data_IF_711134519541
#
_entry.id   IF_711134519541
#
_cell.length_a   1.000
_cell.length_b   1.000
_cell.length_c   1.000
_cell.angle_alpha   90.00
_cell.angle_beta   90.00
_cell.angle_gamma   90.00
#
_symmetry.space_group_name_H-M   'P 1'
#
loop_
_entity.id
_entity.type
_entity.pdbx_description
1 polymer ?
#
# COMPACT_ATOMS: atom_id res chain seq x y z
N UNK A 1 -30.99 -2.34 5.58
CA UNK A 1 -30.18 -2.51 6.44
C UNK A 1 -29.25 -4.14 5.75
N UNK A 2 -28.66 -3.37 5.12
CA UNK A 2 -28.28 -4.40 4.02
C UNK A 2 -26.65 -4.92 4.21
N UNK A 3 -26.81 -6.21 4.44
CA UNK A 3 -25.31 -7.24 4.22
C UNK A 3 -24.36 -7.01 3.23
N UNK A 4 -23.58 -6.05 2.90
CA UNK A 4 -22.52 -5.63 2.17
C UNK A 4 -21.08 -6.35 3.03
N UNK A 5 -20.96 -5.93 3.99
CA UNK A 5 -20.39 -6.43 5.00
C UNK A 5 -18.58 -6.39 5.33
N UNK A 6 -18.63 -7.60 4.40
CA UNK A 6 -17.32 -7.54 4.43
C UNK A 6 -16.11 -7.91 3.48
N UNK A 7 -16.52 -7.33 2.08
CA UNK A 7 -15.43 -7.35 0.76
C UNK A 7 -15.16 -5.98 0.79
N UNK A 8 -16.55 -4.86 1.45
CA UNK A 8 -16.36 -3.56 1.39
C UNK A 8 -15.11 -3.02 2.41
N UNK A 9 -15.43 -3.52 3.70
CA UNK A 9 -14.53 -3.32 4.69
C UNK A 9 -13.10 -3.57 4.36
N UNK A 10 -12.80 -4.70 3.85
CA UNK A 10 -10.98 -5.11 3.22
C UNK A 10 -10.83 -3.44 2.00
N UNK A 11 -11.70 -2.97 1.19
CA UNK A 11 -11.04 -2.07 0.58
C UNK A 11 -10.91 -0.77 1.39
N UNK A 12 -11.46 -0.75 2.20
CA UNK A 12 -11.74 0.62 3.07
C UNK A 12 -10.15 0.44 4.28
N UNK A 13 -9.78 -0.57 4.24
CA UNK A 13 -8.64 -0.68 5.43
C UNK A 13 -7.32 0.84 5.50
N UNK A 14 -7.06 1.32 4.78
CA UNK A 14 -6.53 2.34 4.27
C UNK A 14 -6.85 3.90 5.77
N UNK A 15 -8.18 3.43 5.57
CA UNK A 15 -8.71 4.58 6.87
C UNK A 15 -8.26 4.12 8.18
N UNK A 16 -7.75 3.18 8.41
CA UNK A 16 -6.62 2.82 9.67
C UNK A 16 -5.30 3.62 9.91
N UNK A 17 -4.41 4.55 8.30
CA UNK A 17 -3.60 4.95 8.51
C UNK A 17 -3.37 6.22 7.65
N UNK A 18 -4.41 7.08 7.93
CA UNK A 18 -4.73 8.28 7.28
C UNK A 18 -6.01 9.28 8.09
N UNK A 19 -6.25 10.17 7.94
CA UNK A 19 -7.21 11.21 8.96
C UNK A 19 -8.09 10.47 8.18
N UNK A 20 -9.63 10.73 8.47
CA UNK A 20 -10.92 10.09 8.19
C UNK A 20 -11.07 11.46 7.18
N UNK A 21 -10.47 12.63 6.90
CA UNK A 21 -11.15 13.54 5.96
C UNK A 21 -9.94 13.17 4.41
N UNK A 22 -9.09 12.29 4.69
CA UNK A 22 -7.99 11.96 3.81
C UNK A 22 -8.60 11.44 2.32
N UNK A 23 -8.17 12.45 1.27
CA UNK A 23 -8.84 11.89 0.36
C UNK A 23 -7.53 10.84 -0.29
N UNK A 24 -8.50 9.65 -0.62
CA UNK A 24 -7.64 8.40 -1.64
C UNK A 24 -7.52 8.57 -3.00
N UNK A 25 -6.81 8.41 -3.48
CA UNK A 25 -6.14 8.42 -4.80
C UNK A 25 -5.44 7.74 -5.45
N UNK A 26 -5.89 6.88 -6.55
CA UNK A 26 -5.19 6.19 -7.32
C UNK A 26 -4.63 7.01 -8.03
N UNK A 27 -2.83 6.12 -7.96
CA UNK A 27 -1.82 6.78 -9.21
C UNK A 27 -2.04 6.03 -10.16
N UNK A 28 -2.67 6.76 -11.84
CA UNK A 28 -3.01 5.63 -12.77
C UNK A 28 -1.64 5.70 -13.76
N UNK A 29 -0.94 4.17 -14.41
CA UNK A 29 -0.17 4.06 -15.28
C UNK A 29 -0.31 5.41 -16.53
N UNK A 30 0.57 5.49 -17.21
CA UNK A 30 0.63 6.47 -18.20
C UNK A 30 0.38 8.06 -18.17
N UNK A 31 -0.38 8.57 -19.04
CA UNK A 31 -0.78 9.69 -18.91
C UNK A 31 -1.72 10.90 -18.42
N UNK A 32 -2.44 10.00 -17.83
CA UNK A 32 -3.18 10.24 -16.64
C UNK A 32 -2.77 10.88 -15.39
N UNK A 33 -1.90 10.52 -15.47
CA UNK A 33 -0.89 11.12 -14.08
C UNK A 33 -0.98 12.78 -14.48
N UNK A 34 -0.59 13.54 -15.15
CA UNK A 34 -1.10 15.05 -15.33
C UNK A 34 -2.05 15.42 -15.33
N UNK A 35 -2.84 14.77 -15.44
CA UNK A 35 -4.63 15.47 -14.70
C UNK A 35 -4.94 15.32 -13.81
N UNK A 36 -4.20 14.17 -12.87
CA UNK A 36 -4.53 13.78 -11.87
C UNK A 36 -3.59 14.89 -10.27
N UNK A 37 -2.11 14.98 -11.69
CA UNK A 37 -1.87 16.38 -10.70
C UNK A 37 -2.36 17.61 -10.89
N UNK A 38 -2.83 18.27 -11.76
CA UNK A 38 -3.53 19.13 -12.03
C UNK A 38 -4.81 19.19 -10.60
N UNK A 39 -5.78 18.29 -10.56
CA UNK A 39 -6.88 18.10 -9.74
C UNK A 39 -6.52 18.21 -8.36
N UNK A 40 -5.29 17.55 -8.31
CA UNK A 40 -4.37 17.68 -6.91
C UNK A 40 -3.93 19.02 -6.46
N UNK A 41 -3.44 20.12 -7.16
CA UNK A 41 -3.27 21.53 -7.37
C UNK A 41 -4.43 22.18 -7.23
N UNK A 42 -5.93 21.85 -7.30
CA UNK A 42 -7.12 22.60 -6.80
C UNK A 42 -7.26 22.21 -5.40
N UNK A 43 -6.93 21.12 -4.79
CA UNK A 43 -7.40 20.84 -3.73
C UNK A 43 -6.34 22.07 -2.56
N UNK A 44 -7.05 22.47 -0.96
CA UNK A 44 -6.30 23.00 -0.37
C UNK A 44 -4.93 22.73 0.29
N UNK A 45 -3.78 23.96 0.62
CA UNK A 45 -2.79 22.95 1.49
C UNK A 45 -3.20 22.59 2.21
N UNK A 46 -2.29 21.70 2.71
CA UNK A 46 -2.68 21.24 3.92
C UNK A 46 -3.92 19.46 3.77
N UNK A 47 -4.08 19.62 2.85
CA UNK A 47 -5.28 18.47 2.67
C UNK A 47 -4.65 16.84 2.64
N UNK A 48 -5.05 15.98 3.82
CA UNK A 48 -4.78 14.93 3.93
C UNK A 48 -4.65 14.33 2.38
N UNK A 49 -3.63 13.38 1.89
CA UNK A 49 -4.01 12.22 0.93
C UNK A 49 -3.17 11.23 0.81
N UNK A 50 -4.18 10.01 0.43
CA UNK A 50 -3.78 8.90 0.41
C UNK A 50 -3.71 8.10 -1.01
N UNK A 51 -2.06 8.32 -1.61
CA UNK A 51 -1.92 7.98 -2.75
C UNK A 51 -1.61 6.18 -2.90
N UNK A 52 -2.19 5.90 -3.60
CA UNK A 52 -2.28 4.46 -3.67
C UNK A 52 -1.58 3.42 -5.52
N UNK A 53 -1.07 2.92 -5.31
CA UNK A 53 -0.84 2.44 -7.01
C UNK A 53 -0.66 0.35 -6.49
N UNK A 54 -1.04 -0.42 -6.90
CA UNK A 54 -0.95 -1.74 -7.44
C UNK A 54 0.77 -1.46 -8.65
N UNK A 55 1.40 -2.97 -8.06
CA UNK A 55 2.25 -3.21 -9.07
C UNK A 55 3.73 -3.13 -8.90
N UNK A 56 4.83 -4.02 -9.21
CA UNK A 56 5.89 -3.84 -9.02
C UNK A 56 6.34 -2.12 -9.51
N UNK A 57 6.99 -1.80 -8.83
CA UNK A 57 7.41 -0.56 -9.13
C UNK A 57 6.81 0.70 -8.29
N UNK A 58 5.93 0.37 -7.93
CA UNK A 58 4.75 1.36 -7.22
C UNK A 58 5.26 2.46 -6.81
N UNK A 59 6.71 1.97 -5.38
CA UNK A 59 7.09 2.90 -4.85
C UNK A 59 7.51 4.14 -5.46
N UNK A 60 8.67 3.76 -6.47
CA UNK A 60 9.23 5.05 -7.36
C UNK A 60 8.18 5.57 -7.96
N UNK A 61 6.97 5.28 -8.44
CA UNK A 61 6.07 6.06 -9.11
C UNK A 61 5.45 7.04 -7.69
N UNK A 62 5.03 6.67 -6.79
CA UNK A 62 4.43 7.13 -5.94
C UNK A 62 5.38 8.34 -5.34
N UNK A 63 6.61 7.56 -4.72
CA UNK A 63 7.17 8.85 -4.90
C UNK A 63 7.81 9.88 -5.93
N UNK A 64 8.13 9.67 -7.12
CA UNK A 64 8.19 10.61 -7.86
C UNK A 64 7.17 11.57 -7.77
N UNK A 65 5.87 11.10 -7.85
CA UNK A 65 4.20 11.69 -8.52
C UNK A 65 4.27 12.29 -7.03
N UNK A 66 4.64 11.81 -5.88
CA UNK A 66 4.30 13.12 -4.39
C UNK A 66 5.17 14.22 -4.55
N UNK A 67 6.43 13.91 -4.74
CA UNK A 67 7.78 15.18 -4.73
C UNK A 67 7.09 16.12 -6.31
N UNK A 68 6.02 15.73 -7.02
CA UNK A 68 6.27 15.82 -8.40
C UNK A 68 5.01 16.90 -8.04
N UNK A 69 3.93 17.25 -7.10
CA UNK A 69 2.64 17.51 -7.01
C UNK A 69 2.64 17.95 -5.38
N UNK A 70 3.85 18.53 -5.04
CA UNK A 70 3.50 19.16 -3.37
C UNK A 70 3.43 18.24 -2.35
N UNK A 71 3.26 17.13 -3.04
CA UNK A 71 3.16 15.96 -1.75
C UNK A 71 4.24 15.89 -0.51
N UNK A 72 3.92 16.07 1.03
CA UNK A 72 5.00 16.19 1.81
C UNK A 72 4.71 14.29 2.16
N UNK A 73 5.27 13.55 1.64
CA UNK A 73 5.22 12.34 2.53
C UNK A 73 5.32 12.51 3.82
N UNK A 74 4.28 11.88 4.92
CA UNK A 74 4.90 11.41 5.85
C UNK A 74 4.93 10.08 6.29
N UNK A 75 4.33 9.16 5.57
CA UNK A 75 4.55 7.31 5.71
C UNK A 75 4.18 6.52 4.43
N UNK A 76 5.56 5.78 4.48
CA UNK A 76 4.82 4.61 3.23
C UNK A 76 4.49 3.36 3.54
N UNK A 77 3.79 2.45 2.87
CA UNK A 77 3.30 1.46 3.02
C UNK A 77 3.03 0.61 2.00
N UNK A 78 4.05 -0.73 2.36
CA UNK A 78 3.43 -2.18 1.59
C UNK A 78 1.82 -2.56 1.83
N UNK A 79 0.98 -2.83 0.65
CA UNK A 79 0.19 -3.29 0.79
C UNK A 79 -0.42 -4.67 0.50
N UNK A 80 -0.41 -5.65 0.93
CA UNK A 80 -0.58 -7.16 0.60
C UNK A 80 -2.18 -7.35 0.68
N UNK A 81 -2.60 -8.41 -0.21
CA UNK A 81 -2.29 -8.90 -1.51
C UNK A 81 -2.18 -7.57 -2.51
N UNK A 82 -2.64 -6.87 -2.21
CA UNK A 82 -2.87 -5.72 -3.20
C UNK A 82 -3.47 -4.30 -2.96
N UNK A 83 -3.16 -3.00 -2.99
CA UNK A 83 -3.26 -1.72 -2.76
C UNK A 83 -4.65 -1.72 -2.83
N UNK A 84 -5.47 -1.79 -3.74
CA UNK A 84 -7.05 -1.86 -3.98
C UNK A 84 -7.92 -2.48 -3.00
N UNK A 85 -7.43 -3.55 -2.03
CA UNK A 85 -8.21 -4.10 -0.99
C UNK A 85 -7.04 -5.08 -0.56
N UNK A 86 -6.15 -3.75 0.51
CA UNK A 86 -5.11 -4.50 1.51
C UNK A 86 -5.75 -5.34 2.92
N UNK A 87 -5.70 -6.40 3.09
CA UNK A 87 -5.61 -7.10 4.01
C UNK A 87 -4.80 -6.96 5.17
N UNK A 88 -3.70 -6.52 4.94
CA UNK A 88 -2.21 -5.88 5.26
C UNK A 88 -1.78 -4.67 4.81
N UNK A 89 -1.30 -3.97 6.06
CA UNK A 89 -0.69 -2.84 5.96
C UNK A 89 0.52 -2.60 6.60
N UNK A 90 1.84 -2.65 5.93
CA UNK A 90 2.99 -2.89 6.86
C UNK A 90 3.85 -1.67 6.29
N UNK A 91 4.26 -0.90 7.51
CA UNK A 91 5.13 0.17 6.87
C UNK A 91 6.43 -0.46 5.90
N UNK A 92 6.75 0.93 5.37
CA UNK A 92 8.18 0.76 4.67
C UNK A 92 9.01 0.80 5.27
N UNK A 93 9.53 -0.20 6.40
CA UNK A 93 10.57 0.29 7.33
C UNK A 93 11.40 -1.28 7.53
N UNK A 94 12.74 -1.70 7.49
CA UNK A 94 13.27 -3.03 7.83
C UNK A 94 12.59 -3.56 8.85
N UNK A 95 12.20 -3.41 10.05
CA UNK A 95 11.78 -3.62 11.37
C UNK A 95 10.13 -3.82 11.31
N UNK A 96 9.38 -3.24 10.72
CA UNK A 96 8.16 -3.47 10.34
C UNK A 96 7.87 -5.04 9.29
N UNK A 97 9.22 -4.75 7.89
CA UNK A 97 8.94 -5.70 7.05
C UNK A 97 9.36 -7.21 8.08
N UNK A 98 10.72 -6.81 8.58
CA UNK A 98 10.84 -8.16 9.45
C UNK A 98 9.65 -9.00 10.23
N UNK A 99 9.18 -8.18 11.06
CA UNK A 99 8.05 -8.27 11.72
C UNK A 99 6.93 -9.24 11.13
N UNK A 100 6.23 -8.19 10.17
CA UNK A 100 5.45 -9.14 9.63
C UNK A 100 5.23 -10.05 9.03
N UNK A 101 6.88 -10.78 8.28
CA UNK A 101 6.80 -12.11 7.70
C UNK A 101 7.14 -13.23 8.29
N UNK A 102 8.13 -12.70 9.76
CA UNK A 102 8.39 -13.55 11.10
C UNK A 102 7.47 -13.94 12.22
N UNK A 103 5.88 -12.98 12.11
CA UNK A 103 4.90 -12.97 13.37
C UNK A 103 3.77 -13.02 12.95
N UNK A 104 3.25 -11.87 11.68
CA UNK A 104 1.98 -11.67 11.23
C UNK A 104 1.44 -12.60 10.71
N UNK A 105 2.19 -12.64 9.36
CA UNK A 105 2.09 -13.54 8.19
C UNK A 105 1.82 -15.09 8.84
N UNK A 106 0.71 -15.17 8.93
CA UNK A 106 0.08 -16.66 9.27
C UNK A 106 -0.40 -17.49 8.23
N UNK A 107 0.36 -18.81 7.91
CA UNK A 107 0.10 -19.86 7.33
C UNK A 107 -1.95 -20.34 7.05
N UNK A 108 -2.56 -20.13 5.62
CA UNK A 108 -3.71 -20.61 6.22
C UNK A 108 -3.46 -21.66 6.29
N UNK A 109 -4.75 -22.12 7.35
CA UNK A 109 -5.05 -23.53 8.02
C UNK A 109 -5.63 -24.71 7.20
N UNK A 110 -5.48 -24.63 6.13
CA UNK A 110 -5.82 -25.39 4.95
C UNK A 110 -4.50 -26.86 4.82
N UNK A 111 -4.72 -27.82 5.10
CA UNK A 111 -3.48 -28.83 5.09
C UNK A 111 -3.44 -29.01 3.69
N UNK A 112 -3.89 -28.99 2.81
CA UNK A 112 -3.58 -29.29 1.52
C UNK A 112 -2.50 -28.29 0.83
N UNK A 113 -2.38 -26.61 1.91
CA UNK A 113 -1.62 -25.99 0.77
C UNK A 113 0.09 -25.64 1.78
N UNK A 114 0.09 -26.24 2.79
CA UNK A 114 1.11 -26.13 3.49
C UNK A 114 2.42 -26.73 3.23
N UNK A 115 2.36 -27.23 2.57
CA UNK A 115 4.26 -27.17 1.63
C UNK A 115 4.17 -25.63 0.71
N UNK A 116 3.55 -25.44 0.27
CA UNK A 116 3.32 -24.45 -0.70
C UNK A 116 3.41 -23.40 0.32
N UNK A 117 2.47 -22.76 1.54
CA UNK A 117 2.84 -21.90 2.18
C UNK A 117 4.27 -21.87 2.78
N UNK A 118 4.51 -22.93 3.49
CA UNK A 118 5.86 -22.97 3.88
C UNK A 118 6.89 -22.45 2.78
N UNK A 119 7.28 -23.53 1.64
CA UNK A 119 7.40 -23.18 0.59
C UNK A 119 7.77 -21.35 0.21
N UNK A 120 6.61 -20.72 0.40
CA UNK A 120 5.87 -19.31 -0.05
C UNK A 120 6.97 -18.41 1.01
N UNK A 121 6.69 -18.91 2.48
CA UNK A 121 7.41 -18.02 3.73
C UNK A 121 8.77 -18.45 3.33
N UNK A 122 9.37 -19.56 3.37
CA UNK A 122 10.79 -19.78 3.08
C UNK A 122 11.08 -19.03 2.21
N UNK A 123 10.55 -18.66 0.72
CA UNK A 123 10.79 -18.02 -0.45
C UNK A 123 10.35 -16.44 0.21
N UNK A 124 9.67 -16.30 0.46
CA UNK A 124 9.02 -14.68 1.59
C UNK A 124 10.60 -14.54 2.53
N UNK A 125 11.19 -15.02 3.36
CA UNK A 125 11.86 -15.19 4.16
C UNK A 125 13.24 -15.07 3.63
N UNK A 126 13.68 -15.66 2.77
CA UNK A 126 14.74 -15.48 1.89
C UNK A 126 14.61 -14.22 0.66
N UNK A 127 13.78 -13.77 0.25
CA UNK A 127 13.36 -12.57 -0.20
C UNK A 127 12.88 -11.45 1.00
N UNK A 128 12.84 -11.52 2.39
CA UNK A 128 12.71 -10.96 3.57
C UNK A 128 13.91 -10.18 3.84
N UNK A 129 14.91 -9.80 2.52
CA UNK A 129 15.51 -8.33 2.31
C UNK A 129 14.45 -7.39 2.12
N UNK A 130 14.53 -6.55 2.83
CA UNK A 130 13.66 -5.14 3.13
C UNK A 130 13.37 -4.69 1.87
N UNK A 131 14.57 -4.83 0.95
CA UNK A 131 14.64 -4.01 -0.56
C UNK A 131 14.57 -4.67 -1.67
N UNK A 132 14.15 -6.34 -0.96
CA UNK A 132 14.03 -7.47 -2.04
C UNK A 132 12.23 -7.46 -2.02
N UNK A 133 11.58 -7.46 -1.02
CA UNK A 133 10.07 -7.15 -0.90
C UNK A 133 9.88 -5.60 -1.18
N UNK A 134 10.73 -4.73 -0.99
CA UNK A 134 10.48 -3.39 -1.65
C UNK A 134 10.15 -3.42 -2.90
N UNK A 135 10.65 -4.39 -3.81
CA UNK A 135 10.62 -4.41 -5.54
C UNK A 135 9.35 -5.03 -5.84
N UNK A 136 9.05 -5.96 -5.08
CA UNK A 136 8.37 -7.35 -5.61
C UNK A 136 6.66 -7.19 -4.97
N UNK A 137 6.51 -6.12 -3.52
CA UNK A 137 5.40 -5.68 -2.95
C UNK A 137 3.95 -5.45 -4.21
N UNK A 138 2.73 -6.42 -3.80
CA UNK A 138 2.04 -6.04 -5.24
C UNK A 138 1.11 -4.84 -4.52
N UNK A 139 0.94 -4.47 -3.65
CA UNK A 139 0.46 -2.63 -3.46
C UNK A 139 1.55 -1.47 -2.66
N UNK A 140 1.46 -0.22 -3.30
CA UNK A 140 1.52 0.10 -2.21
C UNK A 140 0.79 1.52 -1.96
N UNK A 141 0.74 2.34 -0.91
CA UNK A 141 0.00 3.39 0.04
C UNK A 141 1.24 4.44 0.30
N UNK A 142 0.53 5.75 0.33
CA UNK A 142 1.72 6.94 0.95
C UNK A 142 0.41 7.84 1.26
N UNK A 143 0.75 7.92 2.60
CA UNK A 143 -0.02 9.11 3.28
C UNK A 143 0.97 10.16 3.19
N UNK A 144 0.42 11.46 3.17
CA UNK A 144 0.70 12.84 3.31
C UNK A 144 0.09 13.71 3.00
N UNK A 145 0.70 15.13 3.03
CA UNK A 145 -0.13 16.30 2.87
C UNK A 145 0.40 17.47 1.44
N UNK A 146 -0.96 17.61 0.99
CA UNK A 146 -0.43 18.91 -0.28
C UNK A 146 0.04 20.14 0.62
N UNK A 147 1.63 20.14 -0.06
CA UNK A 147 2.06 21.47 0.72
C UNK A 147 1.89 22.83 -0.64
#
# INVERSE_FOLDING_TARGET
MALSSGAERWRENWIAIAPPDAVRVKLPRGSSKRRLGIALASLLPGTPVVLYATAPGAIRRCSSFARRTGIEVEREYLAFPSALAPAYLVEDAPDSTRLFFGSVLTEPPRPGFRILSAAARALLARLASWRGTRRIAPGRLVVGRLT
#
